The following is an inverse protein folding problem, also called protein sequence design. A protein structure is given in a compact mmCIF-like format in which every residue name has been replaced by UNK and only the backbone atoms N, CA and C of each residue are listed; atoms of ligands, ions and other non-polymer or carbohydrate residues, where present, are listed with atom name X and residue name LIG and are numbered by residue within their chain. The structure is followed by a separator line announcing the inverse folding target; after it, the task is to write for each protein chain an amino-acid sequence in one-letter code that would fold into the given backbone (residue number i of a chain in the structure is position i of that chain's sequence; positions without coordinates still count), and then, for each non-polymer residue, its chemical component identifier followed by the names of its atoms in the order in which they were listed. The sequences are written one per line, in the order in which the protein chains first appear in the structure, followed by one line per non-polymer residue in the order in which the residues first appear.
data_IF_636244265297
#
_entry.id   IF_636244265297
#
_cell.length_a   1.000
_cell.length_b   1.000
_cell.length_c   1.000
_cell.angle_alpha   90.00
_cell.angle_beta   90.00
_cell.angle_gamma   90.00
#
_symmetry.space_group_name_H-M   'P 1'
#
loop_
_entity.id
_entity.type
_entity.pdbx_description
1 polymer ?
#
# COMPACT_ATOMS: atom_id res chain seq x y z
N UNK A 1 -2.38 -13.47 -15.16
CA UNK A 1 -3.38 -12.13 -14.17
C UNK A 1 -2.19 -10.60 -14.62
N UNK A 2 -2.37 -9.63 -15.10
CA UNK A 2 -1.42 -8.53 -14.63
C UNK A 2 -0.58 -8.33 -13.02
N UNK A 3 -0.02 -7.82 -13.02
CA UNK A 3 0.88 -7.22 -12.02
C UNK A 3 0.15 -6.03 -11.67
N UNK A 4 0.15 -5.50 -10.41
CA UNK A 4 -0.21 -4.27 -9.83
C UNK A 4 0.92 -3.93 -9.01
N UNK A 5 1.42 -2.61 -8.90
CA UNK A 5 2.35 -1.89 -8.34
C UNK A 5 1.16 -1.28 -6.93
N UNK A 6 0.77 -1.27 -5.79
CA UNK A 6 0.20 -0.25 -5.57
C UNK A 6 0.70 0.68 -3.98
N UNK A 7 0.72 2.15 -4.03
CA UNK A 7 1.22 2.76 -3.08
C UNK A 7 -0.06 2.83 -2.07
N UNK A 8 0.97 2.12 -0.93
CA UNK A 8 -0.47 2.87 0.64
C UNK A 8 0.43 3.95 1.33
N UNK A 9 -0.20 4.68 2.17
CA UNK A 9 0.39 5.66 2.30
C UNK A 9 -0.53 5.51 4.04
N UNK A 10 0.48 5.56 4.70
CA UNK A 10 -0.21 5.32 6.52
C UNK A 10 -0.12 6.94 7.05
N UNK A 11 0.99 7.35 6.88
CA UNK A 11 1.03 9.07 7.34
C UNK A 11 1.42 10.27 6.44
N UNK A 12 1.37 11.01 6.60
CA UNK A 12 2.32 12.40 5.24
C UNK A 12 3.52 11.92 4.90
N UNK A 13 4.15 11.23 5.74
CA UNK A 13 5.65 11.12 5.37
C UNK A 13 6.08 9.91 5.07
N UNK A 14 5.28 8.61 5.48
CA UNK A 14 5.26 6.84 5.55
C UNK A 14 4.35 6.89 4.37
N UNK A 15 4.85 6.02 3.38
CA UNK A 15 4.49 5.33 2.27
C UNK A 15 5.52 3.92 1.83
N UNK A 16 4.51 2.73 1.19
CA UNK A 16 5.36 1.80 0.61
C UNK A 16 4.31 1.52 -0.45
N UNK A 17 4.96 0.52 -1.13
CA UNK A 17 4.83 -0.13 -2.61
C UNK A 17 4.54 -1.55 -2.11
N UNK A 18 3.17 -2.27 -2.53
CA UNK A 18 3.08 -3.14 -2.41
C UNK A 18 2.79 -3.67 -3.69
N UNK A 19 3.88 -4.89 -3.89
CA UNK A 19 3.41 -5.32 -5.77
C UNK A 19 1.99 -6.38 -5.13
N UNK A 20 1.36 -6.54 -6.17
CA UNK A 20 0.31 -7.96 -6.04
C UNK A 20 0.34 -8.38 -7.30
N UNK A 21 -0.94 -9.47 -8.02
CA UNK A 21 -1.23 -9.90 -8.89
C UNK A 21 -2.85 -9.95 -8.85
N UNK A 22 -3.68 -9.38 -10.01
CA UNK A 22 -4.96 -9.00 -9.65
C UNK A 22 -5.16 -8.72 -10.99
N UNK A 23 -6.53 -9.05 -10.86
CA UNK A 23 -7.11 -9.10 -12.93
C UNK A 23 -7.53 -7.80 -12.91
N UNK A 24 -8.15 -6.88 -12.05
CA UNK A 24 -8.71 -5.50 -11.76
C UNK A 24 -7.60 -4.42 -11.09
N UNK A 25 -7.15 -3.13 -10.85
CA UNK A 25 -6.87 -2.09 -10.20
C UNK A 25 -7.52 -2.21 -8.67
N UNK A 26 -9.00 -2.50 -8.50
CA UNK A 26 -9.86 -2.59 -8.14
C UNK A 26 -9.58 -3.76 -6.82
N UNK A 27 -9.55 -4.84 -7.25
CA UNK A 27 -9.34 -6.01 -6.74
C UNK A 27 -7.60 -6.01 -6.37
N UNK A 28 -6.44 -5.28 -7.06
CA UNK A 28 -5.16 -5.17 -6.65
C UNK A 28 -5.05 -4.21 -5.49
N UNK A 29 -6.06 -3.11 -5.38
CA UNK A 29 -6.20 -2.59 -3.68
C UNK A 29 -6.52 -3.50 -2.60
N UNK A 30 -7.13 -3.84 -2.95
CA UNK A 30 -7.62 -5.23 -2.01
C UNK A 30 -6.61 -6.23 -1.39
N UNK A 31 -6.21 -6.79 -2.41
CA UNK A 31 -4.79 -7.61 -2.41
C UNK A 31 -4.01 -6.79 -1.73
N UNK A 32 -3.67 -5.80 -1.94
CA UNK A 32 -2.37 -5.25 -1.38
C UNK A 32 -2.75 -4.69 -0.08
N UNK A 33 -3.61 -4.59 0.30
CA UNK A 33 -4.36 -3.86 2.16
C UNK A 33 -3.83 -5.24 2.65
N UNK A 34 -4.54 -6.75 2.35
CA UNK A 34 -4.47 -7.75 3.10
C UNK A 34 -3.15 -7.63 3.29
N UNK A 35 -2.23 -7.85 2.15
CA UNK A 35 -0.94 -8.12 2.14
C UNK A 35 -0.31 -7.33 3.07
N UNK A 36 -0.78 -6.38 3.41
CA UNK A 36 -0.16 -5.53 3.67
C UNK A 36 -0.34 -5.47 5.78
N UNK A 37 -1.94 -5.83 5.61
CA UNK A 37 -2.49 -6.67 6.69
C UNK A 37 -1.36 -7.56 7.66
N UNK A 38 -1.67 -8.92 6.67
CA UNK A 38 -1.01 -9.83 7.29
C UNK A 38 0.59 -9.88 7.04
N UNK A 39 1.18 -8.94 6.57
CA UNK A 39 2.47 -8.47 6.39
C UNK A 39 2.93 -8.01 8.40
N UNK A 40 3.11 -8.42 9.19
CA UNK A 40 3.68 -8.39 10.54
C UNK A 40 5.20 -7.71 10.60
N UNK A 41 5.86 -7.53 9.80
CA UNK A 41 7.32 -7.54 9.07
C UNK A 41 7.37 -6.52 8.00
N UNK A 42 6.37 -5.44 8.55
CA UNK A 42 6.21 -4.73 7.39
C UNK A 42 6.81 -3.19 7.95
N UNK A 43 8.09 -3.04 7.41
CA UNK A 43 9.25 -2.17 7.73
C UNK A 43 8.74 -0.48 7.39
N UNK A 44 8.34 0.08 8.47
CA UNK A 44 7.54 1.50 8.28
C UNK A 44 8.93 2.42 8.53
N UNK A 45 9.86 3.13 7.92
CA UNK A 45 10.42 4.31 7.91
C UNK A 45 9.31 5.66 8.39
N UNK A 46 10.37 6.02 9.75
CA UNK A 46 9.72 6.77 10.58
C UNK A 46 10.09 8.05 9.99
N UNK A 47 9.38 9.08 9.75
CA UNK A 47 9.68 10.62 9.72
C UNK A 47 8.62 11.00 10.71
N UNK A 48 9.38 11.89 11.69
CA UNK A 48 9.22 12.74 12.59
C UNK A 48 7.91 13.53 12.18
N UNK A 49 6.50 13.40 12.69
CA UNK A 49 5.60 14.46 12.51
C UNK A 49 3.80 13.50 13.01
N UNK A 50 4.36 12.75 13.82
CA UNK A 50 2.74 12.19 13.45
C UNK A 50 1.35 13.49 14.55
N UNK A 51 0.80 14.04 13.44
CA UNK A 51 -0.35 14.50 14.26
C UNK A 51 -1.82 13.69 13.39
N UNK A 52 -2.31 12.45 13.21
CA UNK A 52 -3.19 12.12 12.60
C UNK A 52 -3.20 10.53 12.85
N UNK A 53 -3.80 9.89 13.68
CA UNK A 53 -4.50 8.45 13.81
C UNK A 53 -4.93 8.55 12.58
N UNK A 54 -4.90 8.97 10.80
CA UNK A 54 -5.90 8.07 9.77
C UNK A 54 -5.33 6.70 9.33
N UNK A 55 -6.42 6.12 9.01
CA UNK A 55 -5.98 4.70 8.47
C UNK A 55 -5.48 5.23 7.22
N UNK A 56 -4.64 4.09 7.22
CA UNK A 56 -3.53 3.73 5.70
C UNK A 56 -4.71 4.01 4.42
N UNK A 57 -4.21 4.90 3.52
CA UNK A 57 -4.93 4.99 2.08
C UNK A 57 -4.38 4.70 0.97
N UNK A 58 -4.86 4.37 -0.58
CA UNK A 58 -3.92 4.24 -1.34
C UNK A 58 -4.21 5.13 -2.07
N UNK A 59 -2.60 5.70 -2.50
CA UNK A 59 -2.77 6.58 -3.20
C UNK A 59 -2.14 6.48 -4.77
N UNK A 60 -1.94 5.43 -5.44
CA UNK A 60 -1.42 4.87 -6.90
C UNK A 60 -1.65 3.73 -7.14
N UNK A 61 -2.59 3.33 -7.85
CA UNK A 61 -2.45 1.70 -8.33
C UNK A 61 -1.55 2.16 -10.37
N UNK A 62 -0.68 1.49 -10.56
CA UNK A 62 -0.11 1.14 -11.38
C UNK A 62 0.34 -0.01 -12.05
N UNK A 63 -0.18 -0.17 -13.35
CA UNK A 63 -0.29 -1.90 -13.84
C UNK A 63 1.10 -1.72 -14.31
N UNK A 64 2.02 -2.69 -14.16
CA UNK A 64 3.55 -3.29 -13.98
C UNK A 64 3.26 -4.07 -16.01
N UNK A 65 4.23 -4.06 -16.82
CA UNK A 65 4.23 -4.43 -18.18
C UNK A 65 4.56 -5.98 -18.07
#
# INVERSE_FOLDING_TARGET
MPRYSVIITRDVTESTIVQVEADTPEQAETAAFEKMHESSDTEWDLDEGSWNKGDSYVTGVDELP
#
